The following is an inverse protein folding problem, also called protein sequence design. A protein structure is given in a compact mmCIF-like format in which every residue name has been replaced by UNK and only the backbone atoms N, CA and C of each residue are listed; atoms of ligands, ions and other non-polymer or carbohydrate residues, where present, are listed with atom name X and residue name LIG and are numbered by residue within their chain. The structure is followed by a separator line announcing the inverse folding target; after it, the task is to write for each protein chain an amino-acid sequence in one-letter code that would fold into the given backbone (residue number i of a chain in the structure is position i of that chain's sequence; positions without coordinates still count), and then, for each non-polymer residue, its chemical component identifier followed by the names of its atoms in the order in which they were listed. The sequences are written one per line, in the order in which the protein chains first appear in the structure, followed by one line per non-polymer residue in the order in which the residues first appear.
data_IF_325479968474
#
_entry.id   IF_325479968474
#
_cell.length_a   1.000
_cell.length_b   1.000
_cell.length_c   1.000
_cell.angle_alpha   90.00
_cell.angle_beta   90.00
_cell.angle_gamma   90.00
#
_symmetry.space_group_name_H-M   'P 1'
#
loop_
_entity.id
_entity.type
_entity.pdbx_description
1 polymer ?
#
# COMPACT_ATOMS: atom_id res chain seq x y z
N UNK A 1 -2.08 24.28 -10.58
CA UNK A 1 -1.95 24.88 -9.00
C UNK A 1 -0.82 24.13 -8.64
N UNK A 2 -0.33 25.11 -8.09
CA UNK A 2 1.08 24.06 -7.61
C UNK A 2 0.47 24.77 -6.12
N UNK A 3 0.46 23.00 -5.30
CA UNK A 3 -0.14 22.95 -4.15
C UNK A 3 0.69 23.83 -3.02
N UNK A 4 2.17 23.24 -3.53
CA UNK A 4 3.21 23.99 -2.72
C UNK A 4 3.23 25.59 -1.99
N UNK A 5 2.58 26.12 -3.19
CA UNK A 5 2.25 27.65 -2.98
C UNK A 5 1.36 27.93 -2.70
N UNK A 6 0.56 27.27 -2.04
CA UNK A 6 -1.05 27.56 -1.54
C UNK A 6 -1.12 28.04 0.06
N UNK A 7 -0.16 26.98 0.69
CA UNK A 7 0.17 26.89 2.04
C UNK A 7 -1.17 26.47 2.74
N UNK A 8 -2.26 25.85 2.16
CA UNK A 8 -2.69 24.60 2.33
C UNK A 8 -2.38 22.95 2.05
N UNK A 9 -1.73 22.92 1.88
CA UNK A 9 -1.11 21.57 2.20
C UNK A 9 0.52 21.64 2.40
N UNK A 10 0.65 20.56 3.30
CA UNK A 10 2.17 20.55 3.91
C UNK A 10 2.81 19.47 2.48
N UNK A 11 3.70 19.86 1.89
CA UNK A 11 4.12 18.88 0.96
C UNK A 11 5.12 17.77 1.24
N UNK A 12 5.23 18.39 2.52
CA UNK A 12 6.45 17.00 2.64
C UNK A 12 5.96 15.91 4.21
N UNK A 13 4.61 16.10 4.05
CA UNK A 13 3.83 14.86 5.08
C UNK A 13 2.78 14.63 3.92
N UNK A 14 3.05 14.27 2.66
CA UNK A 14 1.98 13.45 1.35
C UNK A 14 2.18 11.88 2.25
N UNK A 15 1.13 11.81 2.19
CA UNK A 15 0.80 10.09 2.36
C UNK A 15 0.28 9.61 1.18
N UNK A 16 1.11 8.01 0.24
CA UNK A 16 0.12 7.64 -0.67
C UNK A 16 -0.55 6.41 0.26
N UNK A 17 -1.65 6.60 -0.56
CA UNK A 17 -2.95 5.60 -0.15
C UNK A 17 -3.02 4.31 -1.22
N UNK A 18 -3.37 3.21 -1.06
CA UNK A 18 -3.99 2.33 -2.23
C UNK A 18 -4.93 0.98 -1.35
N UNK A 19 -5.87 0.28 -2.05
CA UNK A 19 -6.64 -0.85 -1.62
C UNK A 19 -6.13 -1.99 -2.75
N UNK A 20 -5.78 -3.22 -2.67
CA UNK A 20 -5.84 -4.87 -3.25
C UNK A 20 -4.95 -4.18 -4.50
N UNK A 21 -5.14 -3.75 -5.74
CA UNK A 21 -4.15 -3.67 -6.45
C UNK A 21 -3.36 -2.01 -6.58
N UNK A 22 -4.56 -1.10 -6.21
CA UNK A 22 -4.34 0.52 -5.78
C UNK A 22 -3.00 0.65 -4.77
N UNK A 23 -2.92 -1.09 -3.71
CA UNK A 23 -2.23 -0.79 -2.93
C UNK A 23 -0.65 -1.14 -3.14
N UNK A 24 -0.63 -2.21 -4.32
CA UNK A 24 0.75 -2.37 -5.10
C UNK A 24 0.93 -0.85 -5.63
N UNK A 25 0.05 -0.26 -6.55
CA UNK A 25 0.61 0.85 -6.79
C UNK A 25 0.95 2.19 -6.10
N UNK A 26 0.37 2.36 -5.10
CA UNK A 26 1.40 3.26 -3.79
C UNK A 26 2.20 2.57 -3.21
N UNK A 27 2.21 1.06 -2.95
CA UNK A 27 3.72 0.94 -2.90
C UNK A 27 4.93 0.94 -3.68
N UNK A 28 4.64 0.49 -5.00
CA UNK A 28 5.48 0.82 -5.92
C UNK A 28 6.05 2.71 -5.95
N UNK A 29 5.14 3.21 -5.93
CA UNK A 29 5.78 5.02 -5.48
C UNK A 29 6.56 4.82 -4.14
N UNK A 30 6.28 4.03 -3.19
CA UNK A 30 7.08 3.84 -2.04
C UNK A 30 7.83 3.14 -2.11
N UNK A 31 8.74 2.24 -3.02
CA UNK A 31 9.47 1.64 -2.95
C UNK A 31 10.61 2.34 -3.57
N UNK A 32 10.11 3.10 -5.11
CA UNK A 32 10.87 3.18 -6.40
C UNK A 32 11.03 5.09 -6.29
N UNK A 33 10.48 5.90 -5.81
CA UNK A 33 10.25 7.17 -5.42
C UNK A 33 11.69 7.69 -5.43
N UNK A 34 12.77 6.80 -5.21
CA UNK A 34 14.41 7.17 -5.05
C UNK A 34 15.18 6.91 -6.39
N UNK A 35 14.16 6.38 -7.36
CA UNK A 35 15.13 5.75 -8.48
C UNK A 35 15.41 6.84 -9.26
N UNK A 36 16.67 6.81 -10.42
CA UNK A 36 16.38 7.88 -11.11
C UNK A 36 15.89 7.49 -12.24
N UNK A 37 14.99 6.48 -12.82
CA UNK A 37 14.61 5.99 -13.88
C UNK A 37 12.98 7.03 -13.54
N UNK A 38 12.40 6.99 -12.10
CA UNK A 38 10.73 7.17 -11.84
C UNK A 38 11.04 8.41 -12.02
N UNK A 39 12.17 9.32 -11.45
CA UNK A 39 12.25 10.80 -11.57
C UNK A 39 12.33 11.27 -12.92
N UNK A 40 13.31 10.57 -13.79
CA UNK A 40 12.81 11.18 -15.30
C UNK A 40 11.73 10.61 -16.37
N UNK A 41 11.46 9.70 -15.64
CA UNK A 41 9.45 9.09 -16.36
C UNK A 41 8.76 10.25 -16.12
N UNK A 42 8.93 10.68 -15.00
CA UNK A 42 7.82 12.36 -14.43
C UNK A 42 8.18 13.54 -14.16
N UNK A 43 9.21 13.48 -15.13
CA UNK A 43 9.82 15.04 -15.13
C UNK A 43 10.32 16.14 -14.30
N UNK A 44 10.55 14.62 -13.14
CA UNK A 44 10.84 15.81 -11.68
C UNK A 44 11.89 14.94 -10.90
N UNK A 45 12.24 15.71 -9.79
CA UNK A 45 13.51 15.42 -9.25
C UNK A 45 12.67 14.14 -7.69
N UNK A 46 13.40 13.60 -7.43
CA UNK A 46 13.42 12.05 -6.52
C UNK A 46 12.75 13.31 -5.43
N UNK A 47 13.21 13.90 -5.01
CA UNK A 47 12.68 14.57 -3.47
C UNK A 47 11.20 15.22 -3.65
N UNK A 48 10.76 15.29 -5.02
CA UNK A 48 9.45 16.04 -5.29
C UNK A 48 8.34 14.11 -5.33
N UNK A 49 8.89 13.35 -5.09
CA UNK A 49 8.46 12.04 -5.41
C UNK A 49 8.42 10.95 -4.38
N UNK A 50 9.10 11.66 -3.42
CA UNK A 50 9.03 10.91 -1.84
C UNK A 50 7.79 11.33 -1.16
N UNK A 51 7.32 10.23 -0.79
CA UNK A 51 6.04 9.99 0.04
C UNK A 51 6.68 9.76 1.89
N UNK A 52 5.95 10.31 2.30
CA UNK A 52 5.91 10.59 4.02
C UNK A 52 6.29 9.34 4.50
N UNK A 53 4.89 8.72 3.86
CA UNK A 53 4.44 7.08 4.12
C UNK A 53 3.57 7.00 3.40
N UNK A 54 3.01 5.34 3.80
CA UNK A 54 1.97 4.58 3.38
C UNK A 54 1.01 4.00 3.81
N UNK A 55 -0.31 4.10 3.59
CA UNK A 55 -1.25 3.43 3.59
C UNK A 55 -2.11 2.32 2.87
N UNK A 56 -1.73 1.10 3.49
CA UNK A 56 -2.03 -0.28 2.42
C UNK A 56 -3.08 -1.13 3.16
N UNK A 57 -4.13 -0.82 1.88
CA UNK A 57 -5.12 -1.59 2.40
C UNK A 57 -5.43 -2.93 1.82
N UNK A 58 -5.45 -4.24 2.69
CA UNK A 58 -5.24 -5.92 2.04
C UNK A 58 -4.18 -5.33 0.37
N UNK A 59 -2.77 -5.01 0.73
CA UNK A 59 -2.42 -4.80 -0.46
C UNK A 59 -1.63 -5.51 -1.13
N UNK A 60 -1.93 -6.30 -2.24
CA UNK A 60 -0.88 -6.65 -3.30
C UNK A 60 0.48 -6.44 -3.24
N UNK A 61 1.26 -7.40 -2.87
CA UNK A 61 2.95 -6.85 -2.85
C UNK A 61 3.75 -8.36 -3.66
N UNK A 62 3.40 -9.32 -3.60
CA UNK A 62 4.17 -10.42 -4.02
C UNK A 62 3.60 -10.72 -5.21
N UNK A 63 4.86 -11.25 -6.76
CA UNK A 63 4.33 -12.08 -7.69
C UNK A 63 4.76 -13.53 -7.29
N UNK A 64 5.01 -13.66 -6.41
CA UNK A 64 5.77 -15.17 -6.00
C UNK A 64 4.61 -16.25 -5.73
N UNK A 65 4.41 -17.08 -4.79
CA UNK A 65 3.60 -18.28 -4.32
C UNK A 65 1.56 -17.23 -3.96
N UNK A 66 1.99 -16.51 -3.12
CA UNK A 66 0.89 -16.02 -2.87
C UNK A 66 0.95 -14.80 -3.45
N UNK A 67 0.97 -15.07 -4.92
CA UNK A 67 0.20 -13.81 -5.95
C UNK A 67 -0.79 -13.79 -6.38
N UNK A 68 -1.95 -12.64 -6.51
CA UNK A 68 -3.17 -12.27 -7.15
C UNK A 68 -2.48 -12.51 -8.23
N UNK A 69 -2.44 -13.24 -9.12
CA UNK A 69 -1.80 -13.20 -10.59
C UNK A 69 -2.65 -12.59 -11.94
N UNK A 70 -4.14 -12.31 -11.51
CA UNK A 70 -4.52 -11.63 -12.31
C UNK A 70 -4.31 -10.37 -12.26
N UNK A 71 -3.82 -10.00 -11.36
CA UNK A 71 -3.33 -8.65 -11.32
C UNK A 71 -2.04 -8.46 -11.89
N UNK A 72 -1.23 -9.17 -11.75
CA UNK A 72 0.40 -9.07 -12.70
C UNK A 72 -0.35 -9.25 -14.31
N UNK A 73 -1.23 -10.03 -14.27
CA UNK A 73 -1.12 -10.18 -15.92
C UNK A 73 -2.22 -8.97 -16.29
N UNK A 74 -3.21 -8.40 -15.63
CA UNK A 74 -3.55 -6.97 -15.92
C UNK A 74 -2.76 -5.79 -16.21
N UNK A 75 -1.45 -5.60 -15.07
CA UNK A 75 -0.68 -5.05 -15.21
C UNK A 75 0.24 -4.60 -16.30
N UNK A 76 0.60 -6.26 -16.59
CA UNK A 76 2.16 -6.81 -17.62
C UNK A 76 1.41 -6.33 -19.34
N UNK A 77 -0.27 -6.69 -19.32
CA UNK A 77 -0.98 -6.92 -20.56
C UNK A 77 -0.58 -8.03 -20.94
N UNK A 78 0.10 -9.28 -20.48
CA UNK A 78 -0.32 -10.80 -20.80
C UNK A 78 1.51 -10.85 -21.05
N UNK A 79 2.50 -9.45 -21.03
CA UNK A 79 3.94 -9.58 -21.36
C UNK A 79 4.62 -9.84 -20.07
N UNK A 80 4.83 -10.63 -19.16
CA UNK A 80 5.20 -11.43 -18.04
C UNK A 80 6.42 -12.42 -17.97
N UNK A 81 7.46 -11.09 -17.57
CA UNK A 81 8.75 -12.21 -17.69
C UNK A 81 9.35 -11.75 -15.92
N UNK A 82 10.02 -13.01 -16.25
CA UNK A 82 10.81 -13.34 -14.82
C UNK A 82 11.74 -11.91 -14.19
N UNK A 83 12.17 -11.03 -14.74
CA UNK A 83 12.37 -9.78 -14.54
C UNK A 83 11.40 -9.09 -13.92
N UNK A 84 10.49 -8.80 -15.21
CA UNK A 84 9.15 -7.91 -14.69
C UNK A 84 8.39 -8.39 -13.40
N UNK A 85 8.81 -9.60 -12.87
CA UNK A 85 7.60 -10.27 -12.22
C UNK A 85 8.64 -9.96 -10.61
N UNK A 86 9.95 -10.15 -10.87
CA UNK A 86 11.01 -10.10 -9.81
C UNK A 86 10.80 -8.52 -9.11
N UNK A 87 11.10 -7.58 -10.08
CA UNK A 87 10.74 -5.78 -10.03
C UNK A 87 9.70 -5.69 -9.35
N UNK A 88 8.21 -6.32 -9.35
CA UNK A 88 7.16 -6.43 -8.99
C UNK A 88 6.83 -6.89 -8.06
N UNK A 89 7.65 -7.48 -7.78
CA UNK A 89 7.53 -8.50 -5.93
C UNK A 89 7.96 -8.03 -5.24
N UNK A 90 7.24 -6.72 -4.67
CA UNK A 90 7.39 -5.79 -3.22
C UNK A 90 8.21 -5.83 -2.33
N UNK A 91 8.04 -6.83 -1.73
CA UNK A 91 9.00 -7.74 -0.56
C UNK A 91 10.62 -7.71 -0.98
N UNK A 92 11.00 -7.51 -2.38
CA UNK A 92 11.66 -7.60 -2.66
C UNK A 92 12.65 -6.56 -2.81
N UNK A 93 11.96 -5.04 -3.12
CA UNK A 93 12.30 -4.24 -3.28
C UNK A 93 12.73 -2.78 -2.12
N UNK A 94 12.04 -3.54 -1.13
CA UNK A 94 12.15 -2.60 0.69
C UNK A 94 13.59 -2.54 0.19
N UNK A 95 14.06 -1.14 0.85
CA UNK A 95 15.31 -0.58 1.19
C UNK A 95 15.28 0.40 2.68
N UNK A 96 16.67 0.98 2.87
CA UNK A 96 16.49 2.00 3.81
C UNK A 96 15.55 3.06 3.40
N UNK A 97 15.58 3.41 1.83
CA UNK A 97 14.33 4.49 1.91
C UNK A 97 13.18 4.38 1.85
N UNK A 98 12.71 3.06 1.85
CA UNK A 98 11.07 2.82 2.17
C UNK A 98 10.30 3.51 3.51
N UNK A 99 9.39 4.16 2.86
CA UNK A 99 9.05 5.28 3.93
C UNK A 99 7.51 4.08 4.90
N UNK A 100 7.78 4.61 6.21
CA UNK A 100 6.86 4.32 7.48
C UNK A 100 5.78 3.70 6.87
N UNK A 101 5.12 2.32 7.05
CA UNK A 101 3.46 1.87 6.70
C UNK A 101 2.59 1.59 7.70
N UNK A 102 1.43 2.32 7.21
CA UNK A 102 0.18 1.67 8.51
C UNK A 102 -0.54 0.18 7.19
N UNK A 103 -0.40 -0.96 7.50
CA UNK A 103 -0.87 -1.95 6.70
C UNK A 103 -2.07 -2.36 7.74
N UNK A 104 -3.38 -2.85 6.87
CA UNK A 104 -4.46 -3.75 7.23
C UNK A 104 -4.78 -5.15 6.42
N UNK A 105 -5.25 -6.08 6.92
CA UNK A 105 -5.75 -6.65 6.01
C UNK A 105 -6.24 -7.95 6.70
N UNK A 106 -7.34 -8.93 6.24
CA UNK A 106 -7.90 -10.07 6.93
C UNK A 106 -7.26 -11.36 6.65
N UNK A 107 -7.27 -11.89 8.02
CA UNK A 107 -6.57 -13.59 7.80
C UNK A 107 -7.78 -14.52 6.78
N UNK A 108 -8.33 -14.45 6.61
CA UNK A 108 -9.68 -15.16 5.49
C UNK A 108 -9.30 -14.64 4.23
N UNK A 109 -8.68 -13.72 4.25
CA UNK A 109 -8.81 -13.07 2.04
C UNK A 109 -8.74 -14.31 1.41
N UNK A 110 -8.89 -14.65 0.31
CA UNK A 110 -8.88 -15.81 -0.19
C UNK A 110 -8.47 -15.06 -2.06
N UNK A 111 -9.02 -13.88 -1.94
CA UNK A 111 -8.55 -13.22 -3.20
C UNK A 111 -7.08 -12.61 -2.99
N UNK A 112 -6.55 -11.62 -2.02
CA UNK A 112 -5.15 -11.22 -2.05
C UNK A 112 -4.75 -12.27 -0.73
N UNK A 113 -4.30 -13.47 -0.60
CA UNK A 113 -3.47 -13.97 0.69
C UNK A 113 -3.22 -13.14 1.79
N UNK A 114 -3.33 -12.78 2.98
CA UNK A 114 -2.55 -11.76 4.11
C UNK A 114 -0.91 -12.17 4.20
N UNK A 115 -0.53 -13.42 3.39
CA UNK A 115 0.71 -13.44 3.13
C UNK A 115 1.28 -12.09 2.47
N UNK A 116 0.97 -11.40 1.39
CA UNK A 116 1.19 -10.44 0.54
C UNK A 116 1.45 -9.66 2.01
N UNK A 117 0.33 -9.12 3.11
CA UNK A 117 1.35 -7.82 3.89
C UNK A 117 2.40 -8.36 4.94
N UNK A 118 2.22 -10.28 5.02
CA UNK A 118 3.15 -10.80 6.12
C UNK A 118 4.44 -10.53 5.24
N UNK A 119 4.87 -10.66 4.21
CA UNK A 119 6.06 -10.61 2.85
C UNK A 119 6.61 -9.40 3.13
N UNK A 120 6.05 -8.28 2.92
CA UNK A 120 6.05 -6.83 2.70
C UNK A 120 6.73 -6.54 4.52
N UNK A 121 5.77 -6.84 5.46
CA UNK A 121 6.36 -6.30 6.93
C UNK A 121 7.76 -7.29 7.29
N UNK A 122 8.03 -8.29 7.07
CA UNK A 122 9.01 -9.39 7.13
C UNK A 122 10.34 -8.32 6.37
N UNK A 123 9.94 -7.87 5.38
CA UNK A 123 11.21 -7.37 3.97
C UNK A 123 11.08 -5.47 5.18
N UNK A 124 10.37 -4.88 5.63
CA UNK A 124 10.59 -3.88 6.21
C UNK A 124 11.11 -3.79 7.37
N UNK A 125 11.29 -5.08 8.51
CA UNK A 125 11.19 -5.43 9.69
C UNK A 125 12.87 -5.57 9.80
N UNK A 126 13.54 -5.85 8.47
CA UNK A 126 14.90 -6.00 8.16
C UNK A 126 15.70 -4.57 7.65
N UNK A 127 15.01 -3.92 7.65
CA UNK A 127 15.49 -2.39 7.61
C UNK A 127 15.23 -1.39 8.64
N UNK A 128 14.59 -1.90 9.55
CA UNK A 128 14.04 -1.61 10.76
C UNK A 128 12.81 -0.39 10.95
N UNK A 129 12.41 -0.39 9.40
CA UNK A 129 11.24 0.53 9.02
C UNK A 129 10.10 0.46 9.98
N UNK A 130 9.40 1.18 10.46
CA UNK A 130 8.02 1.18 11.28
C UNK A 130 7.04 0.82 10.64
N UNK A 131 6.07 0.15 11.21
CA UNK A 131 5.29 -0.66 10.59
C UNK A 131 3.87 -0.66 11.74
N UNK A 132 2.85 -0.30 11.35
CA UNK A 132 1.75 -0.43 12.06
C UNK A 132 0.78 -1.54 11.40
N UNK A 133 0.76 -2.38 11.73
CA UNK A 133 -0.38 -3.42 11.43
C UNK A 133 -1.93 -4.10 12.50
N UNK A 134 -2.53 -4.15 11.66
CA UNK A 134 -3.55 -4.64 11.83
C UNK A 134 -4.21 -5.66 11.10
N UNK A 135 -4.19 -7.03 11.70
CA UNK A 135 -4.61 -8.11 10.89
C UNK A 135 -6.18 -8.86 11.20
N UNK A 136 -7.52 -8.76 10.86
CA UNK A 136 -8.87 -8.88 11.25
C UNK A 136 -8.86 -10.69 11.64
N UNK A 137 -9.53 -11.16 11.87
CA UNK A 137 -9.74 -12.28 12.05
C UNK A 137 -10.28 -13.11 10.40
N UNK A 138 -11.60 -12.66 10.59
CA UNK A 138 -12.01 -12.90 9.20
C UNK A 138 -12.46 -11.67 8.45
N UNK A 139 -13.03 -11.91 6.98
CA UNK A 139 -13.07 -11.18 6.32
C UNK A 139 -12.86 -11.31 4.78
N UNK A 140 -13.64 -11.40 3.49
CA UNK A 140 -13.20 -11.01 2.21
C UNK A 140 -12.36 -10.23 1.97
N UNK A 141 -11.86 -10.20 0.97
CA UNK A 141 -11.35 -8.56 0.31
C UNK A 141 -11.98 -7.81 -0.52
N UNK A 142 -11.56 -6.79 -0.02
CA UNK A 142 -12.19 -5.74 -0.91
C UNK A 142 -12.95 -4.95 0.26
N UNK A 143 -12.89 -4.97 1.02
CA UNK A 143 -13.70 -4.83 2.37
C UNK A 143 -13.84 -2.85 2.43
N UNK A 144 -12.93 -2.10 1.89
CA UNK A 144 -12.88 -0.98 1.41
C UNK A 144 -12.86 -0.02 3.50
N UNK A 145 -14.03 0.95 3.60
CA UNK A 145 -14.45 1.44 4.86
C UNK A 145 -15.08 0.05 5.27
N UNK A 146 -15.39 -1.02 5.14
CA UNK A 146 -16.21 -2.10 5.96
C UNK A 146 -17.36 -1.64 6.54
N UNK A 147 -18.68 -0.38 5.93
CA UNK A 147 -19.35 0.26 6.56
C UNK A 147 -20.60 0.50 4.93
N UNK A 148 -21.65 0.88 5.44
CA UNK A 148 -22.99 1.22 4.06
C UNK A 148 -22.27 2.16 3.32
N UNK A 149 -21.22 2.78 3.60
CA UNK A 149 -20.58 3.57 2.31
C UNK A 149 -19.99 3.00 1.50
N UNK A 150 -19.87 1.80 1.60
CA UNK A 150 -18.50 0.90 0.56
C UNK A 150 -19.77 -0.42 0.29
N UNK A 151 -20.60 -0.40 1.15
CA UNK A 151 -21.09 -1.68 1.00
C UNK A 151 -21.97 -2.29 -0.55
N UNK A 152 -22.09 -3.37 -0.98
CA UNK A 152 -22.93 -3.48 -2.56
C UNK A 152 -24.37 -3.25 -1.38
N UNK A 153 -24.98 -3.18 -2.71
CA UNK A 153 -26.79 -3.17 -2.49
C UNK A 153 -27.26 -4.48 -1.52
N UNK A 154 -26.69 -5.23 -1.72
CA UNK A 154 -27.19 -6.63 -0.96
C UNK A 154 -26.26 -6.43 0.54
N UNK A 155 -26.20 -5.44 1.12
CA UNK A 155 -25.09 -5.48 2.74
C UNK A 155 -24.27 -6.17 2.73
N UNK A 156 -23.31 -6.78 1.47
CA UNK A 156 -22.26 -7.32 1.09
C UNK A 156 -21.01 -6.41 1.49
N UNK A 157 -20.42 -6.64 2.15
CA UNK A 157 -18.91 -5.51 2.89
C UNK A 157 -18.91 -4.78 3.93
N UNK A 158 -20.32 -4.63 4.64
CA UNK A 158 -20.47 -4.43 5.82
C UNK A 158 -19.62 -5.59 6.99
N UNK A 159 -19.01 -5.10 7.50
CA UNK A 159 -17.67 -5.85 9.00
C UNK A 159 -17.81 -4.93 9.74
N UNK A 160 -18.29 -4.89 10.89
CA UNK A 160 -18.00 -4.04 12.20
C UNK A 160 -16.32 -3.97 12.43
N UNK A 161 -16.20 -5.28 12.60
CA UNK A 161 -15.21 -5.14 13.36
C UNK A 161 -13.84 -4.87 12.43
N UNK A 162 -13.69 -5.02 11.38
CA UNK A 162 -12.89 -4.19 10.38
C UNK A 162 -12.67 -3.11 10.17
N UNK A 163 -13.79 -2.57 10.37
CA UNK A 163 -13.99 -0.86 10.58
C UNK A 163 -13.37 0.10 11.49
N UNK A 164 -12.96 -0.92 12.44
CA UNK A 164 -12.30 -0.11 13.56
C UNK A 164 -10.54 0.35 12.66
N UNK A 165 -10.54 0.00 11.44
CA UNK A 165 -9.28 0.01 10.82
C UNK A 165 -8.98 1.76 10.48
N UNK A 166 -9.99 2.21 10.39
CA UNK A 166 -10.02 4.06 9.95
C UNK A 166 -9.38 4.88 11.30
N UNK A 167 -10.37 4.50 12.19
CA UNK A 167 -9.69 5.52 13.55
C UNK A 167 -8.79 4.77 13.88
N UNK A 168 -7.84 3.89 13.98
CA UNK A 168 -6.70 3.80 13.96
C UNK A 168 -5.86 4.42 13.08
N UNK A 169 -6.16 3.92 11.74
CA UNK A 169 -5.90 4.90 10.96
C UNK A 169 -5.26 6.44 11.01
N UNK A 170 -6.16 6.99 11.29
CA UNK A 170 -6.66 8.47 11.68
C UNK A 170 -5.34 8.56 12.79
N UNK A 171 -5.66 8.29 13.88
CA UNK A 171 -4.35 8.15 15.02
C UNK A 171 -3.17 7.87 14.63
N UNK A 172 -2.77 7.39 13.66
CA UNK A 172 -1.72 7.20 12.95
C UNK A 172 -1.33 8.02 12.33
N UNK A 173 -1.92 8.54 11.84
CA UNK A 173 -1.63 9.61 10.79
C UNK A 173 -1.46 11.22 11.41
N UNK A 174 -1.77 11.16 12.39
CA UNK A 174 -1.60 11.80 13.30
C UNK A 174 -0.46 12.50 14.11
N UNK A 175 -0.39 10.73 14.71
CA UNK A 175 0.95 10.60 15.58
C UNK A 175 2.79 11.03 14.29
N UNK A 176 2.26 10.26 12.98
CA UNK A 176 2.99 10.84 11.95
C UNK A 176 3.25 12.27 11.81
N UNK A 177 2.35 13.06 12.09
CA UNK A 177 2.35 14.64 11.60
C UNK A 177 3.38 15.33 12.49
N UNK A 178 2.96 14.72 13.81
CA UNK A 178 3.56 15.54 15.33
C UNK A 178 4.89 15.23 15.29
N UNK A 179 6.10 13.97 14.57
CA UNK A 179 6.68 13.89 14.88
C UNK A 179 7.92 14.89 13.65
#
# INVERSE_FOLDING_TARGET
MNMRRSGYVDTDKIVVQGSSAGGHLAACLAMFWHTKWLAEMAGVTNDILKPAAMLLNYPVITSGEYAHRGSFKQLLGGNETEELLELLSLEKQVTEHTPPAFIWHTYTDQSVPVQNSLLLIGAMKKYEIPVEFHMYPVGKHGLSTCSRLTAMRDGTGIQKECGSWLPLAKRWLIALRDE
#
